data_IF_896020589249
#
_entry.id   IF_896020589249
#
_cell.length_a   1.000
_cell.length_b   1.000
_cell.length_c   1.000
_cell.angle_alpha   90.00
_cell.angle_beta   90.00
_cell.angle_gamma   90.00
#
_symmetry.space_group_name_H-M   'P 1'
#
loop_
_entity.id
_entity.type
_entity.pdbx_description
1 polymer ?
#
# COMPACT_ATOMS: atom_id res chain seq x y z
N UNK A 1 12.23 -9.20 -15.23
CA UNK A 1 11.21 -8.77 -15.42
C UNK A 1 11.35 -8.64 -13.88
N UNK A 2 11.80 -7.66 -13.66
CA UNK A 2 12.16 -6.74 -12.20
C UNK A 2 10.54 -6.01 -11.67
N UNK A 3 10.70 -6.68 -10.48
CA UNK A 3 9.69 -6.07 -9.48
C UNK A 3 9.99 -4.37 -9.28
N UNK A 4 8.53 -3.80 -9.37
CA UNK A 4 8.57 -2.67 -9.27
C UNK A 4 9.39 -1.67 -8.02
N UNK A 5 9.82 -2.93 -7.27
CA UNK A 5 10.33 -2.11 -5.64
C UNK A 5 12.13 -2.27 -6.22
N UNK A 6 12.46 -2.86 -7.45
CA UNK A 6 14.01 -3.19 -7.43
C UNK A 6 14.51 -1.55 -8.41
N UNK A 7 13.76 -0.51 -8.60
CA UNK A 7 14.18 0.34 -9.15
C UNK A 7 14.61 0.98 -8.04
N UNK A 8 16.03 1.86 -7.97
CA UNK A 8 16.38 2.80 -6.92
C UNK A 8 15.72 4.30 -6.89
N UNK A 9 15.19 4.65 -8.06
CA UNK A 9 14.50 5.87 -8.46
C UNK A 9 12.87 5.40 -7.77
N UNK A 10 12.44 4.67 -8.04
CA UNK A 10 11.04 4.01 -7.29
C UNK A 10 11.20 3.99 -5.68
N UNK A 11 11.91 3.19 -5.52
CA UNK A 11 12.66 3.15 -3.90
C UNK A 11 12.37 4.42 -3.07
N UNK A 12 13.31 5.46 -3.99
CA UNK A 12 13.86 7.01 -3.17
C UNK A 12 12.45 7.55 -3.58
N UNK A 13 11.42 7.21 -4.46
CA UNK A 13 10.27 8.24 -4.58
C UNK A 13 9.46 7.98 -3.14
N UNK A 14 8.88 6.63 -3.11
CA UNK A 14 8.52 5.92 -1.97
C UNK A 14 8.99 6.17 -0.75
N UNK A 15 10.32 6.10 -0.25
CA UNK A 15 10.54 6.84 1.06
C UNK A 15 10.25 8.59 1.33
N UNK A 16 11.00 9.34 -0.07
CA UNK A 16 10.32 10.77 0.26
C UNK A 16 8.55 10.79 0.39
N UNK A 17 8.19 10.09 -0.27
CA UNK A 17 6.43 9.88 0.09
C UNK A 17 6.33 9.43 1.28
N UNK A 18 6.69 8.40 2.24
CA UNK A 18 6.25 8.00 3.43
C UNK A 18 6.44 9.07 4.26
N UNK A 19 8.04 9.96 4.21
CA UNK A 19 8.43 11.05 4.91
C UNK A 19 7.28 12.36 4.72
N UNK A 20 6.96 12.73 3.59
CA UNK A 20 6.06 13.48 3.66
C UNK A 20 4.87 13.52 4.28
N UNK A 21 3.90 11.96 3.89
CA UNK A 21 2.79 11.74 4.36
C UNK A 21 2.74 11.80 6.38
N UNK A 22 4.31 11.10 6.62
CA UNK A 22 4.27 11.52 8.42
C UNK A 22 4.44 12.82 8.77
N UNK A 23 5.21 13.68 8.05
CA UNK A 23 4.91 15.09 8.55
C UNK A 23 3.28 15.71 7.97
N UNK A 24 2.77 15.22 7.55
CA UNK A 24 1.25 15.56 7.75
C UNK A 24 0.76 15.24 8.31
N UNK A 25 0.97 13.74 9.12
CA UNK A 25 -0.22 12.95 10.34
C UNK A 25 0.32 14.02 11.78
N UNK A 26 2.17 14.24 11.72
CA UNK A 26 2.28 15.21 12.68
C UNK A 26 1.60 16.42 12.72
N UNK A 27 1.28 17.32 11.65
CA UNK A 27 1.02 18.57 11.32
C UNK A 27 -0.99 18.88 12.04
N UNK A 28 -0.96 17.52 11.65
CA UNK A 28 -2.66 17.43 11.13
C UNK A 28 -3.31 16.42 12.16
N UNK A 29 -2.76 15.80 12.92
CA UNK A 29 -3.02 14.61 13.49
C UNK A 29 -4.11 13.77 13.19
N UNK A 30 -3.80 13.33 11.73
CA UNK A 30 -4.99 12.79 11.09
C UNK A 30 -3.75 11.56 10.56
N UNK A 31 -4.47 10.15 10.41
CA UNK A 31 -4.26 9.12 10.14
C UNK A 31 -4.09 8.96 8.66
N UNK A 32 -3.29 8.74 7.82
CA UNK A 32 -3.50 7.94 6.57
C UNK A 32 -3.45 6.70 6.30
N UNK A 33 -3.59 5.67 5.01
CA UNK A 33 -3.48 4.93 4.42
C UNK A 33 -2.69 4.94 3.37
N UNK A 34 -1.92 4.30 2.73
CA UNK A 34 -1.26 4.11 1.80
C UNK A 34 -1.49 2.63 0.83
N UNK A 35 -1.99 2.61 -0.60
CA UNK A 35 -2.11 1.33 -0.97
C UNK A 35 -1.66 1.75 -2.66
N UNK A 36 -0.43 0.91 -2.75
CA UNK A 36 0.26 0.67 -4.25
C UNK A 36 -0.06 -0.68 -4.49
N UNK A 37 -0.90 -0.65 -5.71
CA UNK A 37 -1.71 -1.85 -6.72
C UNK A 37 -0.56 -1.71 -7.78
N UNK A 38 0.61 -2.47 -8.11
CA UNK A 38 1.50 -2.82 -9.15
C UNK A 38 0.24 -3.01 -10.23
N UNK A 39 0.22 -3.13 -11.50
CA UNK A 39 -0.10 -3.13 -12.82
C UNK A 39 0.09 -4.79 -13.13
N UNK A 40 1.30 -5.25 -12.85
CA UNK A 40 1.65 -6.92 -12.64
C UNK A 40 1.04 -7.75 -11.65
N UNK A 41 0.53 -8.46 -12.06
CA UNK A 41 -0.21 -9.93 -10.91
C UNK A 41 0.34 -10.40 -9.96
N UNK A 42 1.65 -10.49 -11.11
CA UNK A 42 3.31 -11.39 -10.06
C UNK A 42 3.54 -10.18 -8.64
N UNK A 43 3.84 -8.95 -9.23
CA UNK A 43 4.04 -7.61 -8.04
C UNK A 43 2.97 -7.77 -6.82
N UNK A 44 3.40 -7.93 -5.40
CA UNK A 44 3.39 -7.52 -4.58
C UNK A 44 2.24 -6.19 -4.21
N UNK A 45 1.13 -6.05 -3.52
CA UNK A 45 0.31 -4.87 -3.05
C UNK A 45 1.11 -4.40 -2.29
N UNK A 46 1.24 -3.19 -2.27
CA UNK A 46 1.87 -2.53 -0.94
C UNK A 46 1.10 -2.10 0.25
N UNK A 47 0.92 -1.96 1.07
CA UNK A 47 -0.28 -1.28 2.15
C UNK A 47 0.48 -1.01 3.45
N UNK A 48 0.38 0.46 3.96
CA UNK A 48 0.71 0.88 5.02
C UNK A 48 -0.41 1.93 5.31
N UNK A 49 0.04 1.98 7.18
CA UNK A 49 -1.04 2.99 7.70
C UNK A 49 -0.31 3.74 8.62
N UNK A 50 0.14 5.07 8.48
CA UNK A 50 0.82 5.93 9.04
C UNK A 50 2.29 5.25 9.32
N UNK A 51 3.24 5.14 7.99
CA UNK A 51 4.10 4.39 7.66
C UNK A 51 4.30 2.88 7.94
N UNK A 52 3.26 2.25 8.66
CA UNK A 52 3.57 1.08 9.45
C UNK A 52 3.21 0.31 8.36
N UNK A 53 3.61 -0.90 7.76
CA UNK A 53 3.20 -2.29 6.33
C UNK A 53 1.80 -2.88 7.58
N UNK A 54 0.51 -2.94 6.81
CA UNK A 54 -0.70 -3.74 7.22
C UNK A 54 0.06 -4.92 6.46
N UNK A 55 0.46 -6.27 7.18
CA UNK A 55 0.11 -7.58 6.82
C UNK A 55 -1.49 -7.76 6.62
N UNK A 56 -1.23 -7.67 5.40
CA UNK A 56 -2.62 -8.51 4.24
C UNK A 56 -2.56 -9.72 4.05
N UNK A 57 -3.10 -10.44 4.86
CA UNK A 57 -3.05 -12.21 4.42
C UNK A 57 -4.14 -12.15 2.71
N UNK A 58 -3.47 -11.31 2.11
CA UNK A 58 -4.53 -11.74 0.68
C UNK A 58 -4.33 -13.19 0.16
N UNK A 59 -3.77 -13.61 0.80
CA UNK A 59 -3.24 -15.31 0.29
C UNK A 59 -4.19 -16.26 -0.19
N UNK A 60 -5.30 -16.00 0.18
CA UNK A 60 -6.18 -17.73 -0.61
C UNK A 60 -7.28 -17.19 -0.99
N UNK A 61 -7.57 -15.57 -1.75
CA UNK A 61 -8.97 -14.11 -2.02
C UNK A 61 -8.24 -14.55 -3.73
N UNK A 62 -7.01 -14.33 -3.87
CA UNK A 62 -6.89 -13.76 -4.92
C UNK A 62 -6.35 -14.22 -6.29
N UNK A 63 -6.40 -15.91 -6.48
CA UNK A 63 -6.81 -16.81 -7.10
C UNK A 63 -7.75 -16.08 -8.19
N UNK A 64 -7.10 -15.47 -9.30
CA UNK A 64 -7.64 -15.36 -11.15
C UNK A 64 -8.75 -14.22 -11.23
N UNK A 65 -9.31 -13.47 -10.03
CA UNK A 65 -10.38 -12.26 -10.41
C UNK A 65 -9.07 -11.06 -10.47
N UNK A 66 -9.07 -10.21 -10.69
CA UNK A 66 -8.57 -8.65 -11.32
C UNK A 66 -9.24 -7.64 -10.60
N UNK A 67 -8.82 -7.84 -9.08
CA UNK A 67 -9.14 -7.19 -8.04
C UNK A 67 -9.14 -5.79 -8.21
N UNK A 68 -9.71 -4.49 -8.70
CA UNK A 68 -10.14 -2.95 -8.69
C UNK A 68 -9.21 -2.62 -7.29
N UNK A 69 -8.37 -1.12 -7.65
CA UNK A 69 -7.98 -0.51 -6.28
C UNK A 69 -9.26 -0.35 -5.35
N UNK A 70 -10.18 -0.23 -5.71
CA UNK A 70 -11.14 0.39 -4.94
C UNK A 70 -11.52 -0.93 -4.55
N UNK A 71 -11.78 -1.91 -4.44
CA UNK A 71 -12.09 -3.24 -3.38
C UNK A 71 -10.90 -3.64 -2.66
N UNK A 72 -9.91 -3.38 -3.42
CA UNK A 72 -8.28 -3.18 -2.58
C UNK A 72 -8.44 -2.11 -1.15
N UNK A 73 -9.11 -1.10 -1.37
CA UNK A 73 -8.69 -0.29 -0.95
C UNK A 73 -10.07 -0.52 0.64
N UNK A 74 -11.67 -1.28 -0.12
CA UNK A 74 -12.36 -1.46 0.65
C UNK A 74 -12.44 -2.52 2.01
N UNK A 75 -11.25 -3.36 1.58
CA UNK A 75 -10.63 -4.41 2.55
C UNK A 75 -9.37 -3.91 3.75
N UNK A 76 -8.83 -3.03 3.34
CA UNK A 76 -7.68 -2.26 3.90
C UNK A 76 -8.88 -1.17 4.96
N UNK A 77 -10.11 -0.90 4.44
CA UNK A 77 -10.84 0.33 5.56
C UNK A 77 -11.29 -0.80 6.12
N UNK A 78 -11.63 -2.06 5.88
CA UNK A 78 -12.33 -3.43 6.73
C UNK A 78 -11.57 -3.66 8.25
N UNK A 79 -10.06 -3.95 7.45
CA UNK A 79 -9.76 -4.25 8.47
C UNK A 79 -9.13 -2.90 9.82
N UNK A 80 -9.43 -1.94 9.45
CA UNK A 80 -8.92 -0.74 10.58
C UNK A 80 -9.86 -0.34 11.54
N UNK A 81 -11.23 -1.31 11.16
CA UNK A 81 -12.42 -1.43 12.25
C UNK A 81 -12.71 -2.32 13.32
N UNK A 82 -11.77 -3.10 12.92
CA UNK A 82 -11.25 -4.66 14.09
C UNK A 82 -10.16 -3.95 15.42
#
# INVERSE_FOLDING_TARGET
MGTWHIDDECESALINLNDRLCSFERATSREYTLILVPHNKDEKIHISQSGKPIPIDLGSQLSETTIGPEEILAIAMQSRKA
#
